data_IF_482829492598
#
_entry.id   IF_482829492598
#
_cell.length_a   1.000
_cell.length_b   1.000
_cell.length_c   1.000
_cell.angle_alpha   90.00
_cell.angle_beta   90.00
_cell.angle_gamma   90.00
#
_symmetry.space_group_name_H-M   'P 1'
#
loop_
_entity.id
_entity.type
_entity.pdbx_description
1 polymer ?
#
# COMPACT_ATOMS: atom_id res chain seq x y z
N UNK A 1 22.97 13.42 65.72
CA UNK A 1 22.60 12.93 64.00
C UNK A 1 22.20 11.62 64.43
N UNK A 2 20.63 11.69 64.03
CA UNK A 2 20.15 11.31 62.86
C UNK A 2 18.41 11.83 63.33
N UNK A 3 17.85 12.92 62.82
CA UNK A 3 16.00 12.88 62.88
C UNK A 3 15.61 11.81 61.80
N UNK A 4 14.97 11.21 62.53
CA UNK A 4 13.71 10.08 61.46
C UNK A 4 12.89 10.93 60.12
N UNK A 5 13.25 10.67 58.85
CA UNK A 5 12.27 11.00 57.64
C UNK A 5 10.90 10.72 57.84
N UNK A 6 10.08 11.88 58.49
CA UNK A 6 8.85 11.51 57.65
C UNK A 6 8.17 11.16 56.38
N UNK A 7 8.25 10.06 55.43
CA UNK A 7 7.93 10.08 54.71
C UNK A 7 6.36 10.39 54.26
N UNK A 8 6.43 11.35 53.53
CA UNK A 8 4.87 11.85 53.25
C UNK A 8 4.47 11.18 52.01
N UNK A 9 3.52 10.18 51.92
CA UNK A 9 2.57 9.60 51.08
C UNK A 9 1.82 10.39 50.18
N UNK A 10 2.08 9.95 48.71
CA UNK A 10 1.24 10.94 47.60
C UNK A 10 0.20 10.25 47.54
N UNK A 11 -0.81 11.22 47.94
CA UNK A 11 -1.82 11.00 47.47
C UNK A 11 -2.61 10.02 46.05
N UNK A 12 -3.38 9.01 46.30
CA UNK A 12 -3.86 8.40 45.03
C UNK A 12 -4.54 9.29 44.20
N UNK A 13 -4.44 9.35 42.88
CA UNK A 13 -4.90 9.83 41.62
C UNK A 13 -6.50 9.60 41.88
N UNK A 14 -7.69 10.70 42.27
CA UNK A 14 -8.95 10.60 42.61
C UNK A 14 -9.29 10.47 40.62
N UNK A 15 -10.27 8.83 40.77
CA UNK A 15 -10.70 8.62 39.55
C UNK A 15 -12.01 9.30 39.10
N UNK A 16 -11.42 10.63 38.35
CA UNK A 16 -12.32 11.70 37.73
C UNK A 16 -13.34 10.78 37.04
N UNK A 17 -14.69 10.37 36.97
CA UNK A 17 -15.41 9.52 36.64
C UNK A 17 -15.54 10.42 35.00
N UNK A 18 -15.30 10.25 33.49
CA UNK A 18 -15.42 10.70 33.16
C UNK A 18 -16.68 9.99 31.96
N UNK A 19 -17.52 11.57 32.34
CA UNK A 19 -19.26 11.89 32.03
C UNK A 19 -18.88 11.46 30.38
N UNK A 20 -19.91 10.31 30.27
CA UNK A 20 -20.37 10.13 28.94
C UNK A 20 -20.66 11.34 27.91
N UNK A 21 -20.25 11.75 26.51
CA UNK A 21 -21.39 12.75 25.84
C UNK A 21 -22.29 12.30 25.51
N UNK A 22 -23.42 13.42 26.48
CA UNK A 22 -25.05 12.80 26.31
C UNK A 22 -24.59 13.67 24.46
N UNK A 23 -25.74 12.54 23.86
CA UNK A 23 -26.00 12.79 22.24
C UNK A 23 -26.76 14.14 22.25
N UNK A 24 -26.43 15.50 22.13
CA UNK A 24 -27.07 16.56 21.50
C UNK A 24 -27.90 15.99 20.34
N UNK A 25 -29.34 16.22 20.80
CA UNK A 25 -30.41 15.92 19.79
C UNK A 25 -30.57 17.47 19.10
N UNK A 26 -30.09 17.62 17.85
CA UNK A 26 -30.66 19.13 17.28
C UNK A 26 -31.03 18.93 15.78
N UNK A 27 -32.71 18.84 16.29
CA UNK A 27 -33.69 18.90 15.18
C UNK A 27 -34.03 20.14 14.45
N UNK A 28 -33.21 20.36 12.93
CA UNK A 28 -34.09 21.53 12.31
C UNK A 28 -34.32 21.03 11.37
N UNK A 29 -35.26 21.03 10.62
CA UNK A 29 -35.81 20.67 9.32
C UNK A 29 -36.04 21.34 7.90
N UNK A 30 -34.80 21.50 7.39
CA UNK A 30 -34.47 21.79 6.00
C UNK A 30 -33.84 20.99 5.59
N UNK A 31 -34.60 20.34 4.62
CA UNK A 31 -34.07 18.52 4.52
C UNK A 31 -32.62 18.58 3.08
N UNK A 32 -31.50 18.11 4.63
CA UNK A 32 -30.55 17.62 3.68
C UNK A 32 -30.45 15.92 4.00
N UNK A 33 -30.14 14.89 3.15
CA UNK A 33 -29.65 13.87 3.62
C UNK A 33 -29.14 13.58 4.92
N UNK A 34 -29.72 12.83 5.76
CA UNK A 34 -28.93 12.80 7.10
C UNK A 34 -27.32 12.52 7.14
N UNK A 35 -26.81 13.37 8.63
CA UNK A 35 -26.17 12.97 8.61
C UNK A 35 -25.53 11.52 8.53
N UNK A 36 -24.21 10.92 8.06
CA UNK A 36 -23.53 9.92 8.44
C UNK A 36 -22.83 9.59 9.14
N UNK A 37 -23.23 8.46 10.14
CA UNK A 37 -22.59 7.72 11.48
C UNK A 37 -22.15 6.70 11.33
N UNK A 38 -20.25 6.77 11.39
CA UNK A 38 -19.50 5.69 11.05
C UNK A 38 -19.52 4.68 12.12
N UNK A 39 -20.64 3.59 12.06
CA UNK A 39 -20.66 2.50 12.79
C UNK A 39 -19.14 1.51 12.47
N UNK A 40 -18.60 0.78 13.80
CA UNK A 40 -17.86 -0.80 13.52
C UNK A 40 -17.95 -1.24 12.29
N UNK A 41 -19.34 -1.77 11.85
CA UNK A 41 -18.95 -2.42 10.79
C UNK A 41 -18.75 -1.82 9.54
N UNK A 42 -19.09 -0.54 9.31
CA UNK A 42 -19.03 0.32 8.52
C UNK A 42 -17.67 0.68 8.33
N UNK A 43 -16.92 0.90 8.98
CA UNK A 43 -15.32 0.99 9.81
C UNK A 43 -14.40 -0.04 9.53
N UNK A 44 -14.63 -0.85 9.42
CA UNK A 44 -14.14 -2.58 9.20
C UNK A 44 -14.26 -2.51 7.60
N UNK A 45 -15.86 -2.53 6.71
CA UNK A 45 -15.70 -2.74 5.99
C UNK A 45 -14.63 -2.10 4.93
N UNK A 46 -14.55 -0.61 5.31
CA UNK A 46 -13.73 0.67 4.95
C UNK A 46 -12.15 -0.21 4.73
N UNK A 47 -12.29 -0.46 6.22
CA UNK A 47 -10.47 -0.54 5.81
C UNK A 47 -10.22 -2.06 5.14
N UNK A 48 -11.42 -2.77 5.20
CA UNK A 48 -11.20 -4.03 4.47
C UNK A 48 -10.93 -4.06 2.77
N UNK A 49 -11.45 -3.08 2.50
CA UNK A 49 -12.13 -2.28 0.55
C UNK A 49 -10.67 -1.47 0.77
N UNK A 50 -10.45 -0.81 1.75
CA UNK A 50 -8.98 0.41 1.56
C UNK A 50 -7.67 -0.38 1.44
N UNK A 51 -7.65 -1.41 2.31
CA UNK A 51 -6.71 -2.68 1.94
C UNK A 51 -6.32 -3.53 1.00
N UNK A 52 -7.64 -3.98 0.34
CA UNK A 52 -7.13 -4.36 -1.16
C UNK A 52 -6.70 -3.66 -2.32
N UNK A 53 -7.06 -2.28 -1.99
CA UNK A 53 -6.97 -1.37 -2.75
C UNK A 53 -8.15 -1.00 -4.07
N UNK A 54 -9.09 -1.10 -3.54
CA UNK A 54 -10.30 -0.69 -4.53
C UNK A 54 -10.53 0.72 -4.07
N UNK A 55 -10.91 1.83 -4.83
CA UNK A 55 -11.07 3.02 -5.12
C UNK A 55 -11.86 3.86 -4.17
N UNK A 56 -11.87 5.15 -3.47
CA UNK A 56 -12.48 5.10 -2.62
C UNK A 56 -13.72 5.79 -3.31
N UNK A 57 -13.88 5.88 -4.42
CA UNK A 57 -15.58 5.80 -5.24
C UNK A 57 -16.19 5.18 -5.19
N UNK A 58 -15.70 3.87 -5.58
CA UNK A 58 -15.90 2.29 -5.56
C UNK A 58 -16.28 2.52 -3.81
N UNK A 59 -15.92 2.36 -2.97
CA UNK A 59 -15.93 2.50 -1.22
C UNK A 59 -17.17 3.12 -1.22
N UNK A 60 -17.37 4.21 -1.29
CA UNK A 60 -18.24 5.21 -1.55
C UNK A 60 -19.06 4.76 -1.77
N UNK A 61 -19.32 4.29 -2.69
CA UNK A 61 -21.07 3.85 -3.37
C UNK A 61 -21.57 2.25 -3.16
N UNK A 62 -20.44 1.49 -2.28
CA UNK A 62 -20.62 0.56 -1.40
C UNK A 62 -21.68 0.91 -0.29
N UNK A 63 -21.22 2.09 0.25
CA UNK A 63 -21.58 2.17 1.36
C UNK A 63 -22.74 2.82 1.49
N UNK A 64 -22.85 3.16 0.18
CA UNK A 64 -23.99 4.61 -0.25
C UNK A 64 -23.87 5.84 -0.34
N UNK A 65 -22.32 6.33 0.71
CA UNK A 65 -22.41 7.53 0.68
C UNK A 65 -21.29 7.93 -0.23
N UNK A 66 -21.51 9.90 -0.04
CA UNK A 66 -20.49 10.53 -0.70
C UNK A 66 -19.22 10.17 -0.78
N UNK A 67 -18.28 10.85 -1.86
CA UNK A 67 -16.91 10.46 -1.43
C UNK A 67 -16.20 11.60 -0.45
N UNK A 68 -16.66 12.30 -0.20
CA UNK A 68 -16.57 13.43 0.45
C UNK A 68 -16.58 13.03 2.15
N UNK A 69 -17.73 12.27 2.19
CA UNK A 69 -18.36 12.12 3.36
C UNK A 69 -17.54 10.86 4.07
N UNK A 70 -16.62 10.32 2.84
CA UNK A 70 -15.85 8.78 2.92
C UNK A 70 -14.97 9.20 3.61
N UNK A 71 -13.94 10.09 3.51
CA UNK A 71 -13.02 10.55 3.68
C UNK A 71 -13.07 11.42 4.84
N UNK A 72 -14.23 12.20 5.10
CA UNK A 72 -14.37 12.68 6.37
C UNK A 72 -14.46 11.81 7.89
N UNK A 73 -14.94 10.60 7.74
CA UNK A 73 -15.25 10.21 8.61
C UNK A 73 -14.33 8.74 8.66
N UNK A 74 -13.70 8.37 7.64
CA UNK A 74 -12.86 7.18 7.34
C UNK A 74 -11.71 7.20 7.36
N UNK A 75 -11.20 8.40 7.89
CA UNK A 75 -9.74 8.81 7.18
C UNK A 75 -8.54 8.01 7.46
N UNK A 76 -8.22 7.61 9.05
CA UNK A 76 -7.72 6.71 10.00
C UNK A 76 -7.85 5.72 9.02
N UNK A 77 -8.69 4.69 9.19
CA UNK A 77 -9.59 3.58 8.48
C UNK A 77 -8.65 3.74 6.92
N UNK A 78 -9.06 4.30 6.30
CA UNK A 78 -8.24 4.36 4.57
C UNK A 78 -6.67 4.55 4.70
N UNK A 79 -6.35 5.32 5.66
CA UNK A 79 -4.89 5.42 5.86
C UNK A 79 -3.83 4.46 6.32
N UNK A 80 -4.93 3.69 7.39
CA UNK A 80 -3.88 2.63 7.84
C UNK A 80 -4.39 1.08 7.16
N UNK A 81 -5.27 1.50 6.44
CA UNK A 81 -5.85 -0.05 5.44
C UNK A 81 -4.67 -0.67 5.15
N UNK A 82 -3.90 0.09 4.23
CA UNK A 82 -3.11 -0.17 2.86
C UNK A 82 -1.21 -0.50 3.74
N UNK A 83 -1.32 -0.19 4.84
CA UNK A 83 -0.42 -0.69 5.79
C UNK A 83 -0.36 -1.69 6.85
N UNK A 84 -1.35 -1.68 7.35
CA UNK A 84 -2.14 -3.18 7.42
C UNK A 84 -2.08 -4.11 6.84
N UNK A 85 -2.61 -4.27 5.35
CA UNK A 85 -2.56 -5.07 4.40
C UNK A 85 -1.66 -5.63 4.01
N UNK A 86 -0.56 -4.50 4.08
CA UNK A 86 0.91 -5.00 3.38
C UNK A 86 1.64 -5.56 4.43
N UNK A 87 1.63 -5.30 5.90
CA UNK A 87 1.63 -5.69 6.85
C UNK A 87 1.49 -7.48 7.30
N UNK A 88 0.30 -7.83 6.97
CA UNK A 88 -0.28 -8.86 6.76
C UNK A 88 0.23 -9.77 5.66
N UNK A 89 0.32 -9.72 4.77
CA UNK A 89 1.17 -10.15 3.69
C UNK A 89 2.58 -10.25 3.76
N UNK A 90 2.90 -9.71 4.43
CA UNK A 90 4.61 -9.67 4.88
C UNK A 90 4.94 -10.52 5.95
N UNK A 91 3.63 -10.80 6.70
CA UNK A 91 3.40 -11.96 7.79
C UNK A 91 3.40 -13.20 7.46
N UNK A 92 2.67 -13.41 6.25
CA UNK A 92 2.06 -14.41 5.90
C UNK A 92 2.79 -15.31 4.56
N UNK A 93 3.83 -14.40 4.07
CA UNK A 93 5.43 -14.31 3.13
C UNK A 93 6.22 -15.13 3.87
N UNK A 94 6.72 -14.53 4.76
CA UNK A 94 7.74 -14.70 5.82
C UNK A 94 7.48 -16.37 6.63
N UNK A 95 5.90 -16.80 6.83
CA UNK A 95 5.52 -17.85 7.17
C UNK A 95 5.92 -18.73 6.08
N UNK A 96 5.54 -18.77 4.86
CA UNK A 96 5.78 -19.06 3.86
C UNK A 96 6.79 -19.83 3.50
N UNK A 97 7.97 -18.31 3.46
CA UNK A 97 9.42 -18.55 3.56
C UNK A 97 9.85 -19.35 4.62
N UNK A 98 9.57 -19.32 5.72
CA UNK A 98 10.09 -19.74 7.03
C UNK A 98 9.89 -21.75 6.67
N UNK A 99 8.80 -22.15 5.81
CA UNK A 99 8.03 -23.27 5.45
C UNK A 99 9.07 -23.87 4.24
N UNK A 100 10.32 -23.00 3.42
CA UNK A 100 10.90 -23.76 2.79
C UNK A 100 9.74 -23.34 1.36
N UNK A 101 9.00 -22.29 0.99
CA UNK A 101 8.55 -22.17 0.16
C UNK A 101 9.79 -21.27 -1.05
N UNK A 102 10.11 -22.14 -2.28
CA UNK A 102 11.08 -21.25 -2.79
C UNK A 102 10.55 -19.75 -3.79
N UNK A 103 9.33 -20.07 -3.88
CA UNK A 103 9.04 -18.53 -4.21
C UNK A 103 8.96 -17.29 -3.29
N UNK A 104 8.48 -17.78 -2.43
CA UNK A 104 8.82 -16.75 -1.23
C UNK A 104 10.42 -16.45 -1.10
N UNK A 105 10.99 -17.23 -0.53
CA UNK A 105 12.36 -17.43 -0.65
C UNK A 105 12.85 -16.09 -1.57
N UNK A 106 12.91 -16.87 -2.66
CA UNK A 106 13.50 -15.70 -4.18
C UNK A 106 12.20 -14.50 -3.82
N UNK A 107 11.83 -14.33 -3.51
CA UNK A 107 11.00 -13.03 -3.66
C UNK A 107 11.58 -12.13 -2.34
N UNK A 108 11.52 -12.73 -1.03
CA UNK A 108 12.22 -12.03 -0.32
C UNK A 108 13.81 -11.51 -0.23
N UNK A 109 14.64 -12.39 -0.99
CA UNK A 109 15.90 -12.48 -1.26
C UNK A 109 16.46 -10.81 -2.49
N UNK A 110 15.07 -11.20 -3.18
CA UNK A 110 15.55 -10.05 -4.43
C UNK A 110 14.68 -8.92 -3.82
N UNK A 111 13.49 -8.58 -3.03
CA UNK A 111 13.06 -7.28 -2.65
C UNK A 111 13.62 -6.88 -1.44
N UNK A 112 13.77 -7.61 -0.47
CA UNK A 112 14.34 -7.25 1.36
C UNK A 112 15.73 -7.85 1.25
N UNK A 113 16.38 -9.05 0.88
CA UNK A 113 17.82 -8.91 0.73
C UNK A 113 18.70 -8.71 -0.18
N UNK A 114 17.90 -7.54 -0.73
CA UNK A 114 18.99 -6.93 -0.96
C UNK A 114 19.86 -7.01 -2.70
N UNK A 115 19.45 -8.91 -2.51
CA UNK A 115 20.32 -9.73 -4.33
C UNK A 115 19.56 -8.67 -5.63
N UNK A 116 20.39 -8.11 -5.60
CA UNK A 116 20.18 -8.21 -7.22
C UNK A 116 21.32 -8.54 -8.27
N UNK A 117 20.84 -9.60 -9.20
CA UNK A 117 20.99 -9.76 -10.24
C UNK A 117 21.93 -8.76 -11.40
N UNK A 118 22.70 -8.27 -11.69
CA UNK A 118 22.88 -7.25 -12.47
C UNK A 118 23.37 -7.48 -13.87
N UNK A 119 22.72 -7.26 -14.85
CA UNK A 119 23.24 -8.14 -16.31
C UNK A 119 23.90 -6.75 -16.89
N UNK A 120 25.11 -7.32 -17.15
CA UNK A 120 26.33 -6.37 -18.00
C UNK A 120 26.28 -6.25 -19.14
N UNK A 121 25.32 -5.46 -19.71
CA UNK A 121 26.09 -5.90 -21.47
C UNK A 121 26.89 -4.92 -21.92
N UNK A 122 28.23 -5.54 -22.11
CA UNK A 122 29.43 -5.01 -22.76
C UNK A 122 29.30 -4.35 -24.22
N UNK A 123 28.45 -3.70 -24.37
CA UNK A 123 28.51 -3.34 -25.66
C UNK A 123 27.75 -1.82 -25.96
N UNK A 124 28.56 -1.36 -26.76
CA UNK A 124 28.32 0.58 -27.28
C UNK A 124 27.17 0.46 -26.78
N UNK A 125 25.91 1.33 -26.32
CA UNK A 125 25.07 2.03 -26.23
C UNK A 125 24.59 2.85 -27.09
N UNK A 126 24.54 2.37 -28.26
CA UNK A 126 23.74 3.22 -29.37
C UNK A 126 22.36 3.06 -29.26
N UNK A 127 21.28 3.67 -29.45
CA UNK A 127 20.16 3.29 -30.38
C UNK A 127 20.76 2.75 -31.42
N UNK A 128 20.00 1.81 -31.65
CA UNK A 128 20.12 0.79 -33.00
C UNK A 128 18.97 1.93 -33.99
N UNK A 129 19.91 2.72 -33.90
CA UNK A 129 18.82 3.71 -35.26
C UNK A 129 18.86 3.02 -36.62
N UNK A 130 17.40 2.32 -36.94
CA UNK A 130 17.31 1.66 -37.64
C UNK A 130 17.17 2.84 -39.06
N UNK A 131 18.11 3.46 -39.76
CA UNK A 131 17.81 4.14 -40.45
C UNK A 131 17.89 3.44 -41.93
N UNK A 132 16.73 3.66 -42.38
CA UNK A 132 16.30 2.77 -43.66
C UNK A 132 16.65 2.99 -44.92
N UNK A 133 16.88 4.12 -44.99
CA UNK A 133 18.57 4.85 -46.08
C UNK A 133 19.47 4.27 -46.52
N UNK A 134 20.19 4.01 -45.21
CA UNK A 134 21.48 2.97 -44.96
C UNK A 134 21.16 1.37 -45.63
N UNK A 135 19.96 0.60 -45.72
CA UNK A 135 19.65 -0.38 -46.31
C UNK A 135 19.40 -0.37 -47.56
N UNK A 136 18.96 0.67 -48.42
CA UNK A 136 18.63 0.97 -50.08
C UNK A 136 20.60 0.80 -50.54
N UNK A 137 21.64 1.22 -49.80
CA UNK A 137 22.75 1.18 -50.64
C UNK A 137 23.66 -0.22 -50.45
N UNK A 138 23.03 -1.03 -49.25
CA UNK A 138 23.71 -2.52 -48.79
C UNK A 138 23.98 -3.23 -50.11
N UNK A 139 24.84 -3.77 -50.20
CA UNK A 139 25.17 -5.24 -51.34
C UNK A 139 24.34 -6.16 -51.36
N UNK A 140 23.89 -7.25 -51.68
CA UNK A 140 22.67 -8.47 -51.23
C UNK A 140 23.93 -9.36 -50.16
N UNK A 141 24.75 -9.39 -50.55
CA UNK A 141 26.02 -9.81 -49.61
C UNK A 141 25.67 -9.15 -48.01
N UNK A 142 25.83 -7.73 -47.76
CA UNK A 142 25.21 -7.84 -46.72
C UNK A 142 23.55 -7.80 -46.31
N UNK A 143 23.12 -7.53 -46.88
CA UNK A 143 21.69 -8.05 -46.79
C UNK A 143 21.56 -9.52 -46.27
N UNK A 144 22.29 -10.53 -46.58
CA UNK A 144 22.23 -11.86 -46.53
C UNK A 144 22.43 -12.14 -44.85
N UNK A 145 23.93 -11.52 -44.78
CA UNK A 145 24.36 -11.55 -43.28
C UNK A 145 23.58 -11.10 -42.07
N UNK A 146 22.44 -9.91 -42.44
CA UNK A 146 21.40 -9.74 -41.32
C UNK A 146 20.48 -10.39 -41.35
N UNK A 147 19.77 -10.99 -42.54
CA UNK A 147 18.81 -12.07 -42.42
C UNK A 147 19.56 -13.12 -41.58
N UNK A 148 20.59 -13.41 -41.90
CA UNK A 148 21.42 -14.49 -40.83
C UNK A 148 21.28 -14.23 -39.48
N UNK A 149 21.50 -13.08 -38.86
CA UNK A 149 21.76 -12.47 -37.63
C UNK A 149 20.14 -12.67 -37.07
N UNK A 150 19.14 -11.90 -38.30
CA UNK A 150 17.80 -12.18 -37.56
C UNK A 150 17.19 -13.74 -37.19
N UNK A 151 17.25 -14.23 -38.14
CA UNK A 151 17.12 -15.81 -38.33
C UNK A 151 17.78 -16.30 -37.13
N UNK A 152 18.52 -16.16 -36.29
CA UNK A 152 19.36 -16.73 -35.34
C UNK A 152 18.61 -16.23 -33.68
N UNK A 153 17.91 -14.83 -33.82
CA UNK A 153 17.23 -14.30 -32.89
C UNK A 153 15.53 -14.48 -32.51
N UNK A 154 14.95 -15.41 -33.63
CA UNK A 154 13.91 -16.02 -33.52
C UNK A 154 13.80 -17.50 -32.90
#
# INVERSE_FOLDING_TARGET
MAKPSKTRARPAPKKTARATPKAKKVANPKGGRPSHEPTAATRAAVKSMGGTGTPQENIARHIGIDSKTLRLHYRDELDLSLIQANHNIGVKLYEKAMDGDLGALIWWDKTRGGKSEKVRFGGAVGVLKFDPEKLQGMTDAELSVLETALAKLQ
#
